data_IF_327854260681
#
_entry.id   IF_327854260681
#
_cell.length_a   1.000
_cell.length_b   1.000
_cell.length_c   1.000
_cell.angle_alpha   90.00
_cell.angle_beta   90.00
_cell.angle_gamma   90.00
#
_symmetry.space_group_name_H-M   'P 1'
#
loop_
_entity.id
_entity.type
_entity.pdbx_description
1 polymer ?
#
# COMPACT_ATOMS: atom_id res chain seq x y z
N UNK A 1 -6.74 27.83 -19.13
CA UNK A 1 -5.49 27.37 -18.63
C UNK A 1 -5.96 26.90 -17.75
N UNK A 2 -5.69 25.52 -17.62
CA UNK A 2 -5.61 24.82 -16.04
C UNK A 2 -3.78 24.52 -15.07
N UNK A 3 -4.26 25.68 -14.39
CA UNK A 3 -2.72 25.62 -13.81
C UNK A 3 -3.47 24.24 -12.82
N UNK A 4 -2.09 23.27 -13.51
CA UNK A 4 -1.24 22.34 -12.39
C UNK A 4 -1.57 22.71 -11.11
N UNK A 5 -2.30 22.17 -10.35
CA UNK A 5 -2.39 22.29 -8.77
C UNK A 5 -0.92 21.42 -8.58
N UNK A 6 0.26 21.99 -8.18
CA UNK A 6 1.54 21.51 -7.47
C UNK A 6 0.81 21.08 -6.74
N UNK A 7 1.39 19.69 -6.34
CA UNK A 7 1.33 18.74 -5.43
C UNK A 7 1.33 19.50 -3.73
N UNK A 8 0.28 19.74 -3.48
CA UNK A 8 0.03 20.05 -2.32
C UNK A 8 0.88 18.52 -1.20
N UNK A 9 1.20 19.66 -0.10
CA UNK A 9 2.43 18.97 1.10
C UNK A 9 1.92 18.85 1.96
N UNK A 10 2.06 18.17 3.09
CA UNK A 10 1.07 17.73 4.09
C UNK A 10 2.40 17.13 4.98
N UNK A 11 1.70 17.10 6.57
CA UNK A 11 2.54 16.83 7.52
C UNK A 11 2.33 16.09 8.78
N UNK A 12 3.04 15.23 8.89
CA UNK A 12 2.81 14.40 10.04
C UNK A 12 3.47 14.85 11.41
N UNK A 13 2.82 15.67 12.50
CA UNK A 13 3.23 16.09 14.17
C UNK A 13 3.40 15.22 15.14
N UNK A 14 4.38 14.63 15.44
CA UNK A 14 4.71 14.40 16.98
C UNK A 14 5.02 15.17 18.13
N UNK A 15 3.37 14.95 18.70
CA UNK A 15 2.73 15.76 20.00
C UNK A 15 3.79 15.55 20.80
N UNK A 16 4.17 14.21 21.32
CA UNK A 16 5.52 14.07 22.57
C UNK A 16 6.89 14.77 22.27
N UNK A 17 7.01 15.12 20.67
CA UNK A 17 8.32 16.53 20.24
C UNK A 17 7.57 18.02 20.26
N UNK A 18 6.69 18.17 20.98
CA UNK A 18 6.07 19.24 21.19
C UNK A 18 5.71 19.85 22.74
N UNK A 19 6.61 20.95 22.42
CA UNK A 19 6.90 22.02 24.41
C UNK A 19 5.54 21.91 24.45
N UNK A 20 4.28 21.68 24.09
CA UNK A 20 2.87 21.38 24.66
C UNK A 20 1.70 21.00 23.87
N UNK A 21 1.10 20.28 24.75
CA UNK A 21 0.19 19.07 24.08
C UNK A 21 -1.34 20.18 23.41
N UNK A 22 -1.56 19.81 22.55
CA UNK A 22 -2.42 19.77 21.49
C UNK A 22 -4.02 19.96 22.33
N UNK A 23 -4.60 20.45 22.14
CA UNK A 23 -6.09 20.89 22.62
C UNK A 23 -7.37 20.46 21.40
N UNK A 24 -8.53 20.41 21.70
CA UNK A 24 -9.54 20.32 21.01
C UNK A 24 -10.19 21.99 20.32
N UNK A 25 -9.30 22.63 21.07
CA UNK A 25 -9.73 24.37 19.83
C UNK A 25 -9.31 24.01 19.41
N UNK A 26 -10.64 24.97 18.39
CA UNK A 26 -10.63 25.25 16.69
C UNK A 26 -9.18 25.89 16.57
N UNK A 27 -8.89 27.09 17.17
CA UNK A 27 -7.55 27.79 16.62
C UNK A 27 -6.35 27.24 17.53
N UNK A 28 -4.95 27.20 17.36
CA UNK A 28 -4.09 26.91 18.36
C UNK A 28 -3.21 27.49 17.37
N UNK A 29 -2.03 27.51 18.82
CA UNK A 29 -0.50 27.53 17.89
C UNK A 29 0.58 26.72 18.55
N UNK A 30 1.19 26.29 17.76
CA UNK A 30 2.02 25.54 17.81
C UNK A 30 3.57 26.36 17.71
N UNK A 31 4.54 26.26 18.97
CA UNK A 31 5.80 26.68 18.35
C UNK A 31 6.83 25.37 19.04
N UNK A 32 8.35 25.65 17.84
CA UNK A 32 9.36 24.80 18.55
C UNK A 32 10.56 25.79 17.60
N UNK A 33 11.81 24.76 17.93
CA UNK A 33 12.53 25.51 17.30
C UNK A 33 13.54 24.74 16.97
N UNK A 34 14.32 25.02 15.47
CA UNK A 34 15.37 23.84 15.44
C UNK A 34 16.24 25.04 13.82
N UNK A 35 17.20 24.24 13.70
CA UNK A 35 18.52 25.22 12.63
C UNK A 35 17.85 25.21 11.26
N UNK A 36 17.08 24.60 10.69
CA UNK A 36 16.20 24.75 9.06
C UNK A 36 15.60 25.63 9.37
N UNK A 37 14.78 26.40 8.42
CA UNK A 37 13.40 27.20 8.61
C UNK A 37 12.38 25.89 7.95
N UNK A 38 11.52 26.17 8.93
CA UNK A 38 10.28 25.47 8.23
C UNK A 38 9.60 25.38 7.08
N UNK A 39 9.69 24.57 6.31
CA UNK A 39 9.36 24.95 4.61
C UNK A 39 8.22 24.38 4.36
N UNK A 40 7.04 24.41 5.63
CA UNK A 40 5.67 24.57 4.62
C UNK A 40 4.53 25.35 4.20
N UNK A 41 3.68 25.67 4.02
CA UNK A 41 2.61 26.96 3.64
C UNK A 41 1.47 26.70 4.22
N UNK A 42 1.41 27.60 3.93
CA UNK A 42 -0.63 28.35 4.31
C UNK A 42 -1.70 27.59 3.34
N UNK A 43 -2.76 26.74 3.82
CA UNK A 43 -3.30 25.73 3.09
C UNK A 43 -2.74 24.44 3.58
N UNK A 44 -1.34 23.93 3.84
CA UNK A 44 -0.99 22.60 3.73
C UNK A 44 -2.27 22.29 5.07
N UNK A 45 -1.67 20.73 5.57
CA UNK A 45 -2.64 19.77 6.54
C UNK A 45 -1.03 19.33 7.27
N UNK A 46 -1.76 19.27 8.75
CA UNK A 46 -0.89 18.49 10.06
C UNK A 46 -1.89 17.62 10.52
N UNK A 47 -1.38 16.47 10.39
CA UNK A 47 -1.82 15.34 11.01
C UNK A 47 -0.99 15.06 12.47
N UNK A 48 -1.55 14.87 13.30
CA UNK A 48 -1.06 14.76 14.91
C UNK A 48 -0.91 13.31 14.97
N UNK A 49 0.42 12.91 15.34
CA UNK A 49 0.50 11.40 15.81
C UNK A 49 1.15 11.75 17.18
N UNK A 50 0.73 11.07 18.05
CA UNK A 50 0.64 10.74 19.82
C UNK A 50 0.77 9.35 19.88
N UNK A 51 1.34 9.67 21.42
CA UNK A 51 1.89 8.36 21.83
C UNK A 51 0.45 7.88 23.09
N UNK A 52 -0.22 7.22 23.01
CA UNK A 52 -1.21 6.58 23.76
C UNK A 52 -1.22 5.50 24.34
N UNK A 53 -1.21 4.82 25.29
CA UNK A 53 -0.98 3.86 26.46
C UNK A 53 -0.20 2.70 25.41
N UNK A 54 1.30 3.53 25.23
CA UNK A 54 2.19 2.31 24.53
C UNK A 54 1.91 2.22 23.35
N UNK A 55 1.11 3.20 22.63
CA UNK A 55 0.63 2.84 20.83
C UNK A 55 0.86 3.88 20.13
N UNK A 56 1.33 4.52 19.05
CA UNK A 56 1.27 5.00 18.50
C UNK A 56 0.38 5.77 17.56
N UNK A 57 -0.50 6.94 18.04
CA UNK A 57 -1.83 6.94 17.55
C UNK A 57 -1.94 8.22 16.83
N UNK A 58 -2.70 8.58 15.13
CA UNK A 58 -3.25 9.83 14.49
C UNK A 58 -4.35 9.90 15.50
N UNK A 59 -4.87 11.21 15.56
CA UNK A 59 -5.86 11.30 16.82
C UNK A 59 -6.14 12.66 15.88
N UNK A 60 -5.97 13.74 15.40
CA UNK A 60 -6.76 14.74 14.50
C UNK A 60 -6.03 15.38 13.37
N UNK A 61 -6.37 15.84 12.69
CA UNK A 61 -6.11 16.96 11.83
C UNK A 61 -6.49 18.50 11.69
N UNK A 62 -4.77 18.95 11.06
CA UNK A 62 -5.23 20.63 10.91
C UNK A 62 -4.89 21.32 9.72
N UNK A 63 -5.41 22.58 9.32
CA UNK A 63 -5.03 23.26 8.35
C UNK A 63 -3.87 24.47 8.67
N UNK A 64 -3.19 24.46 8.16
CA UNK A 64 -1.91 25.71 8.67
C UNK A 64 -2.68 27.09 7.97
N UNK A 65 -3.10 28.09 8.95
CA UNK A 65 -3.44 29.28 8.51
C UNK A 65 -2.58 30.21 8.52
N UNK A 66 -1.57 29.87 9.59
CA UNK A 66 -0.20 31.06 8.96
C UNK A 66 1.28 30.06 10.11
N UNK A 67 2.35 30.93 9.10
CA UNK A 67 3.35 30.55 9.58
C UNK A 67 4.52 32.04 10.15
N UNK A 68 5.20 31.82 11.37
CA UNK A 68 5.62 32.76 11.61
C UNK A 68 7.45 32.27 11.94
N UNK A 69 8.43 32.85 11.68
CA UNK A 69 9.66 32.39 11.86
C UNK A 69 10.65 33.30 12.00
N UNK A 70 11.37 33.16 13.22
CA UNK A 70 12.17 34.54 13.90
C UNK A 70 13.78 33.57 14.25
N UNK A 71 14.49 34.65 13.50
CA UNK A 71 15.94 34.18 13.98
C UNK A 71 16.38 34.49 15.05
N UNK A 72 16.74 33.36 16.03
CA UNK A 72 17.21 33.47 17.41
C UNK A 72 18.41 33.22 17.67
N UNK A 73 19.22 33.31 18.63
CA UNK A 73 20.43 32.67 19.35
C UNK A 73 20.66 31.59 18.86
N UNK A 74 22.74 31.40 18.45
CA UNK A 74 23.03 30.41 17.81
C UNK A 74 22.51 29.58 16.54
N UNK A 75 22.09 30.61 15.91
CA UNK A 75 21.73 29.75 14.60
C UNK A 75 20.24 28.85 14.32
N UNK A 76 19.47 29.38 15.04
CA UNK A 76 18.35 28.21 15.27
C UNK A 76 17.40 29.56 14.83
N UNK A 77 16.01 28.80 14.69
CA UNK A 77 14.89 29.92 13.98
C UNK A 77 14.02 29.16 15.20
N UNK A 78 12.86 30.03 15.69
CA UNK A 78 12.23 29.98 16.46
C UNK A 78 10.60 29.55 15.49
N UNK A 79 10.11 28.81 15.54
CA UNK A 79 8.96 28.64 14.59
C UNK A 79 7.58 28.65 15.28
N UNK A 80 6.81 29.08 15.06
CA UNK A 80 5.66 29.34 15.03
C UNK A 80 4.35 29.02 14.16
N UNK A 81 3.73 28.40 14.15
CA UNK A 81 2.36 27.97 13.40
C UNK A 81 1.30 27.95 13.90
N UNK A 82 0.23 28.91 12.99
CA UNK A 82 -0.73 28.88 13.78
C UNK A 82 -1.98 27.83 12.61
N UNK A 83 -2.85 27.17 13.32
CA UNK A 83 -3.06 25.79 12.76
C UNK A 83 -4.98 26.16 13.08
N UNK A 84 -5.91 25.50 12.35
CA UNK A 84 -7.21 25.68 12.20
C UNK A 84 -7.17 23.78 12.51
N UNK A 85 -8.10 24.00 13.39
CA UNK A 85 -8.59 22.47 13.69
C UNK A 85 -9.47 21.55 12.22
N UNK A 86 -9.61 21.10 11.92
CA UNK A 86 -10.54 20.23 10.34
C UNK A 86 -11.46 18.57 11.00
N UNK A 87 -10.66 18.29 11.65
CA UNK A 87 -11.26 17.12 12.26
C UNK A 87 -10.74 16.48 13.53
N UNK A 88 -11.15 15.84 14.13
CA UNK A 88 -10.84 14.70 15.19
C UNK A 88 -11.04 13.44 14.99
N UNK A 89 -10.77 12.20 14.37
CA UNK A 89 -10.41 10.85 14.36
C UNK A 89 -11.66 10.30 15.85
N UNK A 90 -12.91 9.73 15.61
CA UNK A 90 -13.53 9.14 16.36
C UNK A 90 -13.10 8.30 17.14
N UNK A 91 -12.09 7.14 16.23
CA UNK A 91 -11.11 5.81 16.46
C UNK A 91 -9.86 6.60 16.82
N UNK A 92 -9.09 6.02 17.51
CA UNK A 92 -7.72 6.60 17.69
C UNK A 92 -7.14 5.09 16.33
N UNK A 93 -6.68 5.84 15.57
CA UNK A 93 -6.02 5.56 13.97
C UNK A 93 -4.46 4.80 14.26
N UNK A 94 -4.25 3.56 14.55
CA UNK A 94 -2.48 3.05 14.87
C UNK A 94 -2.11 3.57 13.80
N UNK A 95 -0.58 3.87 14.06
CA UNK A 95 0.73 4.27 12.91
C UNK A 95 0.70 2.69 12.35
N UNK A 96 0.58 1.41 12.91
CA UNK A 96 0.73 -0.05 12.12
C UNK A 96 -0.19 -0.05 11.58
N UNK A 97 -1.52 0.36 11.46
CA UNK A 97 -2.88 0.24 10.29
C UNK A 97 -1.86 0.86 9.13
N UNK A 98 -1.43 1.99 8.57
CA UNK A 98 -0.90 2.47 7.76
C UNK A 98 0.31 2.11 7.69
N UNK A 99 1.36 1.80 7.85
CA UNK A 99 2.44 1.43 7.75
C UNK A 99 2.77 0.71 6.05
N UNK A 100 2.06 0.19 5.60
CA UNK A 100 2.05 0.11 4.37
C UNK A 100 1.54 1.41 3.11
N UNK A 101 0.70 2.30 3.88
CA UNK A 101 0.46 3.12 2.93
C UNK A 101 1.48 4.21 3.33
N UNK A 102 2.28 4.67 4.20
CA UNK A 102 2.97 5.41 4.52
C UNK A 102 4.93 5.05 3.97
N UNK A 103 4.64 5.91 2.92
CA UNK A 103 5.90 5.85 1.68
C UNK A 103 7.42 6.12 2.92
N UNK A 104 7.57 6.53 3.32
CA UNK A 104 8.61 6.47 4.36
C UNK A 104 8.73 5.56 5.23
N UNK A 105 7.99 5.05 5.89
CA UNK A 105 8.21 3.56 6.30
C UNK A 105 8.93 2.56 6.19
N UNK A 106 9.95 2.08 5.97
CA UNK A 106 11.04 0.98 5.53
C UNK A 106 10.79 -0.41 6.67
N UNK A 107 10.39 -0.01 7.91
CA UNK A 107 10.19 -0.89 8.72
C UNK A 107 8.94 -1.33 9.08
N UNK A 108 7.97 -2.16 8.67
CA UNK A 108 6.97 -2.73 8.94
C UNK A 108 6.16 -2.90 10.19
N UNK A 109 7.56 -3.66 11.13
CA UNK A 109 7.03 -4.47 11.64
C UNK A 109 7.09 -3.31 12.73
N UNK A 110 7.77 -1.90 12.94
CA UNK A 110 7.68 -0.79 14.05
C UNK A 110 7.79 0.29 13.41
N UNK A 111 7.06 0.87 12.38
CA UNK A 111 6.50 1.89 11.64
C UNK A 111 6.72 3.23 12.52
N UNK A 112 6.38 3.01 14.02
CA UNK A 112 7.01 4.38 14.88
C UNK A 112 8.31 5.24 14.75
N UNK A 113 9.20 4.31 14.62
CA UNK A 113 10.66 4.64 14.71
C UNK A 113 11.03 5.32 13.34
N UNK A 114 10.33 5.78 12.84
CA UNK A 114 10.30 6.62 11.33
C UNK A 114 9.69 8.21 11.66
N UNK A 115 8.75 8.30 13.08
CA UNK A 115 8.32 9.51 12.98
C UNK A 115 8.74 9.76 14.66
N UNK A 116 9.16 8.92 15.24
CA UNK A 116 9.24 9.23 16.80
C UNK A 116 10.90 10.30 16.72
N UNK A 117 11.56 10.35 16.34
CA UNK A 117 12.78 11.41 16.69
C UNK A 117 12.71 12.96 15.63
N UNK A 118 11.47 12.90 15.05
CA UNK A 118 11.67 14.28 14.88
C UNK A 118 10.27 15.00 15.15
N UNK A 119 10.24 16.29 15.12
CA UNK A 119 9.07 17.02 15.90
C UNK A 119 7.79 17.04 14.53
N UNK A 120 8.52 16.90 13.40
CA UNK A 120 7.30 17.03 12.25
C UNK A 120 8.30 16.02 10.93
N UNK A 121 7.20 15.14 10.05
CA UNK A 121 7.56 14.50 9.33
C UNK A 121 6.55 15.02 8.12
N UNK A 122 7.18 15.32 6.86
CA UNK A 122 6.78 15.43 5.25
C UNK A 122 5.90 14.33 4.80
N UNK A 123 4.28 14.35 4.34
CA UNK A 123 3.92 13.52 3.84
C UNK A 123 3.43 13.74 2.20
N UNK A 124 2.95 12.98 1.38
CA UNK A 124 2.70 12.83 0.36
C UNK A 124 1.03 13.49 0.39
N UNK A 125 0.26 13.83 -0.56
CA UNK A 125 -1.21 14.12 -0.81
C UNK A 125 -2.09 12.69 -0.37
N UNK A 126 -0.95 11.42 -1.07
CA UNK A 126 -2.05 10.28 -1.24
C UNK A 126 -1.45 9.39 0.84
N UNK A 127 -0.36 10.16 0.90
CA UNK A 127 -0.37 9.38 2.32
C UNK A 127 -1.52 10.03 3.41
N UNK A 128 -1.91 11.53 2.98
CA UNK A 128 -2.34 12.34 3.89
C UNK A 128 -4.19 11.70 3.82
N UNK A 129 -4.69 11.37 2.66
CA UNK A 129 -5.81 10.73 2.01
C UNK A 129 -6.17 9.33 3.05
N UNK A 130 -4.82 8.15 3.19
CA UNK A 130 -4.71 6.70 3.63
C UNK A 130 -5.30 7.53 4.77
N UNK A 131 -4.43 8.28 6.15
CA UNK A 131 -4.78 8.60 7.30
C UNK A 131 -6.16 8.93 7.54
N UNK A 132 -6.58 9.90 6.79
CA UNK A 132 -7.92 10.67 6.81
C UNK A 132 -9.15 9.62 6.65
N UNK A 133 -8.93 9.00 5.64
CA UNK A 133 -9.91 8.05 4.84
C UNK A 133 -10.09 6.35 5.21
N UNK A 134 -9.20 6.39 6.01
CA UNK A 134 -8.96 5.12 6.42
C UNK A 134 -8.77 3.96 4.98
N UNK A 135 -7.43 4.70 4.17
CA UNK A 135 -7.34 3.89 3.54
C UNK A 135 -5.99 2.94 3.38
N UNK A 136 -6.33 1.86 2.82
CA UNK A 136 -4.61 0.88 2.96
C UNK A 136 -4.21 0.51 2.09
N UNK A 137 -3.48 1.19 1.36
CA UNK A 137 -2.45 0.73 -0.08
C UNK A 137 -1.55 -1.08 0.26
N UNK A 138 -2.28 -1.50 -0.44
CA UNK A 138 -1.97 -2.87 -0.23
C UNK A 138 -0.91 -2.91 -1.43
N UNK A 139 -0.51 -1.83 -2.10
CA UNK A 139 0.61 -2.09 -3.42
C UNK A 139 1.83 -2.54 -2.76
N UNK A 140 1.82 -1.93 -1.49
CA UNK A 140 3.10 -2.45 -0.90
C UNK A 140 3.58 -3.98 0.06
N UNK A 141 2.71 -4.76 -0.57
CA UNK A 141 2.42 -5.69 0.28
C UNK A 141 2.73 -6.27 -0.77
N UNK A 142 3.24 -8.18 -0.53
CA UNK A 142 2.80 -9.45 -1.66
C UNK A 142 1.89 -9.32 -1.77
N UNK A 143 0.42 -9.06 -1.21
CA UNK A 143 -0.95 -9.47 -1.95
C UNK A 143 -1.30 -8.37 -2.46
N UNK A 144 -0.89 -7.02 -2.76
CA UNK A 144 -1.02 -6.49 -3.80
C UNK A 144 -0.27 -6.27 -4.66
N UNK A 145 0.92 -7.05 -4.82
CA UNK A 145 2.10 -7.05 -6.05
C UNK A 145 1.30 -8.18 -6.82
N UNK A 146 1.01 -9.42 -6.00
CA UNK A 146 0.31 -10.75 -6.63
C UNK A 146 -1.02 -9.98 -7.57
N UNK A 147 -1.90 -9.90 -6.51
CA UNK A 147 -3.22 -9.12 -7.00
C UNK A 147 -3.23 -8.06 -8.69
N UNK A 148 -1.73 -6.65 -8.11
CA UNK A 148 -2.02 -6.01 -9.31
C UNK A 148 -1.18 -6.89 -10.59
N UNK A 149 -0.92 -8.02 -10.75
CA UNK A 149 -0.31 -9.08 -11.37
C UNK A 149 -1.06 -9.62 -12.38
N UNK A 150 -2.31 -9.91 -11.64
CA UNK A 150 -3.55 -10.80 -12.76
C UNK A 150 -3.67 -9.69 -13.53
N UNK A 151 -4.63 -10.43 -14.45
CA UNK A 151 -5.25 -9.59 -15.23
C UNK A 151 -6.26 -8.94 -14.75
N UNK A 152 -7.24 -7.54 -14.99
CA UNK A 152 -8.12 -6.52 -14.43
C UNK A 152 -9.30 -7.83 -14.09
N UNK A 153 -10.05 -8.50 -14.83
CA UNK A 153 -10.92 -9.29 -14.71
C UNK A 153 -10.77 -10.39 -13.38
N UNK A 154 -9.76 -11.15 -12.96
CA UNK A 154 -9.03 -11.76 -12.74
C UNK A 154 -9.01 -11.13 -10.93
N UNK A 155 -8.69 -9.52 -11.23
CA UNK A 155 -8.91 -8.60 -9.93
C UNK A 155 -10.41 -8.68 -9.17
N UNK A 156 -11.19 -8.22 -9.96
CA UNK A 156 -12.49 -7.82 -10.09
C UNK A 156 -12.65 -9.42 -9.40
N UNK A 157 -13.17 -10.58 -10.09
CA UNK A 157 -13.36 -11.77 -9.58
C UNK A 157 -13.03 -12.51 -8.23
N UNK A 158 -11.62 -12.03 -7.88
CA UNK A 158 -11.06 -12.38 -6.95
C UNK A 158 -12.13 -11.29 -5.88
N UNK A 159 -12.22 -10.22 -5.76
CA UNK A 159 -12.59 -9.47 -4.76
C UNK A 159 -14.36 -9.61 -4.63
N UNK A 160 -15.26 -10.06 -5.42
CA UNK A 160 -16.12 -10.67 -5.75
C UNK A 160 -15.82 -12.17 -4.91
N UNK A 161 -15.18 -13.06 -5.31
CA UNK A 161 -15.23 -14.13 -4.62
C UNK A 161 -14.58 -13.89 -3.06
N UNK A 162 -13.92 -12.97 -2.68
CA UNK A 162 -13.51 -12.65 -1.55
C UNK A 162 -14.89 -12.04 -0.61
N UNK A 163 -15.61 -11.48 -1.27
CA UNK A 163 -16.95 -10.93 -0.69
C UNK A 163 -17.84 -12.21 -0.64
N UNK A 164 -18.28 -12.72 -1.06
CA UNK A 164 -18.88 -14.46 -0.83
C UNK A 164 -18.23 -15.18 0.42
N UNK A 165 -16.98 -15.38 0.10
CA UNK A 165 -16.43 -16.23 1.02
C UNK A 165 -16.46 -15.53 2.47
N UNK A 166 -16.08 -14.64 2.50
CA UNK A 166 -15.30 -13.83 3.77
C UNK A 166 -15.34 -12.14 3.82
N UNK A 167 -16.47 -11.36 3.83
CA UNK A 167 -16.17 -10.14 3.46
C UNK A 167 -16.21 -9.31 4.58
N UNK A 168 -15.70 -9.73 5.98
CA UNK A 168 -15.15 -8.93 6.81
C UNK A 168 -13.87 -8.07 6.70
N UNK A 169 -13.06 -9.77 5.54
CA UNK A 169 -11.49 -9.34 5.33
C UNK A 169 -12.01 -7.93 4.44
N UNK A 170 -12.44 -7.79 3.77
CA UNK A 170 -12.85 -6.22 2.98
C UNK A 170 -12.71 -5.19 3.22
N UNK A 171 -12.98 -5.07 4.79
CA UNK A 171 -13.05 -3.70 6.10
C UNK A 171 -11.58 -3.66 6.49
N UNK A 172 -11.66 -2.61 6.94
CA UNK A 172 -9.96 -1.61 7.10
C UNK A 172 -9.38 -2.42 8.43
N UNK A 173 -9.71 -3.50 8.71
CA UNK A 173 -8.55 -3.85 9.34
C UNK A 173 -8.37 -6.02 8.39
N UNK A 174 -8.04 -5.62 7.47
CA UNK A 174 -7.42 -6.60 6.55
C UNK A 174 -6.56 -7.51 7.00
N UNK A 175 -6.68 -8.62 7.66
CA UNK A 175 -5.73 -9.96 7.86
C UNK A 175 -5.50 -10.16 6.45
N UNK A 176 -4.23 -9.63 6.31
CA UNK A 176 -3.27 -10.03 4.75
C UNK A 176 -2.83 -11.41 4.59
N UNK A 177 -2.02 -11.97 5.57
CA UNK A 177 -2.40 -13.38 5.47
C UNK A 177 -3.39 -14.10 5.54
N UNK A 178 -4.55 -14.09 5.76
CA UNK A 178 -5.86 -14.67 5.34
C UNK A 178 -5.93 -14.09 4.18
N UNK A 179 -5.85 -12.94 3.31
CA UNK A 179 -6.52 -12.52 2.20
C UNK A 179 -5.33 -13.12 1.11
N UNK A 180 -4.31 -13.17 1.39
CA UNK A 180 -2.90 -14.28 0.89
C UNK A 180 -3.45 -16.04 0.46
N UNK A 181 -4.16 -16.18 1.75
CA UNK A 181 -4.72 -17.84 1.62
C UNK A 181 -5.78 -17.71 0.84
N UNK A 182 -6.66 -16.85 0.93
CA UNK A 182 -8.10 -16.81 -0.44
C UNK A 182 -7.59 -16.58 -1.54
N UNK A 183 -6.52 -15.46 -1.93
CA UNK A 183 -6.14 -15.45 -3.03
C UNK A 183 -5.45 -16.46 -3.75
N UNK A 184 -4.89 -17.47 -2.53
CA UNK A 184 -4.06 -18.79 -2.98
C UNK A 184 -5.51 -19.44 -3.97
N UNK A 185 -5.99 -19.87 -2.97
CA UNK A 185 -7.69 -20.76 -3.29
C UNK A 185 -7.83 -20.03 -4.62
N UNK A 186 -7.94 -19.07 -4.93
CA UNK A 186 -8.88 -18.47 -5.88
C UNK A 186 -7.88 -18.66 -7.12
N UNK A 187 -6.84 -18.50 -7.83
CA UNK A 187 -6.08 -18.30 -8.29
C UNK A 187 -6.11 -20.35 -8.48
N UNK A 188 -5.71 -21.24 -7.33
CA UNK A 188 -5.59 -23.08 -7.93
C UNK A 188 -6.84 -23.11 -8.83
N UNK A 189 -8.41 -22.66 -8.23
CA UNK A 189 -9.42 -23.30 -8.46
C UNK A 189 -10.21 -22.54 -9.56
N UNK A 190 -10.15 -20.95 -10.01
CA UNK A 190 -10.41 -20.55 -10.99
C UNK A 190 -9.55 -20.25 -12.06
N UNK A 191 -8.11 -20.00 -12.18
CA UNK A 191 -6.90 -19.84 -13.27
C UNK A 191 -6.18 -21.39 -13.34
N UNK A 192 -5.40 -21.70 -11.98
CA UNK A 192 -5.07 -22.92 -12.40
C UNK A 192 -5.70 -23.87 -13.11
N UNK A 193 -6.69 -24.64 -12.36
CA UNK A 193 -7.50 -25.78 -12.83
C UNK A 193 -8.29 -25.76 -13.93
N UNK A 194 -8.60 -24.50 -14.26
CA UNK A 194 -9.18 -24.54 -15.68
C UNK A 194 -8.71 -24.61 -17.16
N UNK A 195 -7.31 -23.87 -16.35
CA UNK A 195 -6.60 -24.17 -17.91
C UNK A 195 -5.82 -25.42 -17.92
N UNK A 196 -5.72 -26.31 -16.75
CA UNK A 196 -5.53 -27.73 -17.01
C UNK A 196 -6.67 -28.60 -17.86
N UNK A 197 -7.61 -27.97 -17.08
CA UNK A 197 -8.80 -28.79 -17.92
C UNK A 197 -9.12 -28.47 -19.30
N UNK A 198 -8.64 -27.20 -19.79
CA UNK A 198 -9.08 -27.17 -21.11
C UNK A 198 -7.26 -27.02 -21.91
N UNK A 199 -6.06 -27.16 -21.43
CA UNK A 199 -5.23 -28.11 -22.20
C UNK A 199 -5.81 -29.62 -22.29
N UNK A 200 -5.82 -30.65 -21.24
CA UNK A 200 -6.26 -31.72 -21.43
C UNK A 200 -7.58 -32.31 -22.26
N UNK A 201 -8.51 -31.25 -22.42
CA UNK A 201 -9.42 -30.86 -23.73
C UNK A 201 -9.11 -30.73 -25.25
N UNK A 202 -7.70 -30.08 -24.89
CA UNK A 202 -7.24 -29.79 -26.11
C UNK A 202 -6.43 -30.84 -26.56
N UNK A 203 -5.99 -31.53 -25.88
CA UNK A 203 -4.93 -32.82 -26.24
C UNK A 203 -5.69 -34.02 -26.25
N UNK A 204 -6.87 -34.32 -25.51
CA UNK A 204 -7.75 -34.81 -26.01
C UNK A 204 -8.65 -34.96 -27.73
N UNK A 205 -9.26 -33.47 -27.78
CA UNK A 205 -9.51 -33.19 -29.01
C UNK A 205 -8.10 -33.44 -30.38
N UNK A 206 -7.16 -33.12 -29.91
CA UNK A 206 -6.33 -33.21 -31.14
C UNK A 206 -5.79 -34.73 -31.70
N UNK A 207 -5.93 -35.55 -30.39
CA UNK A 207 -6.36 -37.26 -30.79
C UNK A 207 -7.39 -37.88 -31.29
N UNK A 208 -8.31 -37.36 -31.05
CA UNK A 208 -9.64 -37.70 -31.46
C UNK A 208 -9.81 -37.85 -33.02
N UNK A 209 -9.69 -36.07 -33.50
CA UNK A 209 -10.14 -35.65 -35.09
C UNK A 209 -9.14 -35.46 -36.21
N UNK A 210 -7.72 -35.82 -34.80
CA UNK A 210 -6.01 -35.47 -36.25
C UNK A 210 -6.50 -34.18 -35.46
N UNK A 211 -4.52 -33.30 -36.51
CA UNK A 211 -3.91 -32.11 -36.28
C UNK A 211 -5.09 -31.21 -37.36
N UNK A 212 -5.42 -31.49 -38.25
CA UNK A 212 -6.25 -30.69 -39.57
C UNK A 212 -7.59 -30.28 -39.37
N UNK A 213 -8.28 -31.24 -38.55
CA UNK A 213 -9.69 -30.90 -38.12
C UNK A 213 -9.82 -29.71 -37.05
N UNK A 214 -8.45 -29.97 -36.30
CA UNK A 214 -8.41 -28.86 -34.63
C UNK A 214 -7.37 -27.73 -35.14
N UNK A 215 -6.48 -27.78 -35.94
CA UNK A 215 -6.57 -26.41 -36.84
C UNK A 215 -8.10 -25.43 -37.12
N UNK A 216 -8.59 -26.11 -37.83
CA UNK A 216 -9.54 -25.22 -38.03
C UNK A 216 -10.97 -24.98 -37.05
N UNK A 217 -10.75 -25.37 -35.81
CA UNK A 217 -11.44 -25.30 -34.66
C UNK A 217 -11.40 -24.10 -33.84
N UNK A 218 -10.01 -23.49 -34.39
CA UNK A 218 -9.47 -22.44 -33.59
C UNK A 218 -8.56 -22.83 -32.41
N UNK A 219 -8.25 -23.88 -32.35
CA UNK A 219 -7.52 -23.73 -30.78
C UNK A 219 -6.35 -24.44 -31.25
N UNK A 220 -5.89 -24.74 -32.29
CA UNK A 220 -4.21 -24.75 -33.32
C UNK A 220 -3.66 -23.76 -33.18
N UNK A 221 -4.02 -22.53 -33.53
CA UNK A 221 -3.26 -21.51 -33.74
C UNK A 221 -1.97 -21.34 -32.55
N UNK A 222 -1.18 -21.80 -33.19
CA UNK A 222 0.08 -21.47 -32.12
C UNK A 222 0.30 -20.59 -31.30
N UNK A 223 0.01 -20.65 -29.94
CA UNK A 223 -0.16 -19.95 -28.64
C UNK A 223 0.87 -18.85 -28.62
N UNK A 224 2.15 -19.16 -29.32
CA UNK A 224 3.06 -18.75 -29.59
C UNK A 224 3.48 -17.88 -30.72
N UNK A 225 2.16 -17.62 -31.68
CA UNK A 225 2.31 -17.42 -32.98
C UNK A 225 1.27 -16.25 -32.85
N UNK A 226 0.27 -15.71 -31.97
CA UNK A 226 -0.57 -14.91 -31.78
C UNK A 226 0.04 -13.70 -31.22
N UNK A 227 0.26 -12.46 -32.03
CA UNK A 227 0.88 -11.22 -31.49
C UNK A 227 0.32 -10.76 -29.66
N UNK A 228 -0.82 -11.33 -28.95
CA UNK A 228 -1.63 -10.80 -28.74
C UNK A 228 -1.03 -11.90 -27.39
N UNK A 229 -0.27 -12.82 -27.57
CA UNK A 229 0.41 -13.84 -26.38
C UNK A 229 1.58 -13.13 -25.75
N UNK A 230 1.97 -12.15 -26.45
CA UNK A 230 2.80 -11.37 -25.88
C UNK A 230 2.77 -10.74 -24.60
N UNK A 231 1.33 -10.78 -23.79
CA UNK A 231 0.99 -10.53 -22.38
C UNK A 231 0.80 -11.73 -21.98
N UNK A 232 0.07 -12.63 -21.72
CA UNK A 232 0.04 -13.97 -21.37
C UNK A 232 1.32 -15.08 -20.84
N UNK A 233 2.21 -15.02 -21.73
CA UNK A 233 3.40 -15.76 -21.51
C UNK A 233 4.13 -15.23 -20.74
N UNK A 234 4.18 -13.26 -20.41
CA UNK A 234 5.02 -13.26 -19.14
C UNK A 234 3.93 -13.00 -17.99
N UNK A 235 2.82 -13.60 -17.96
CA UNK A 235 1.92 -13.09 -16.69
C UNK A 235 2.17 -14.89 -16.04
N UNK A 236 2.42 -15.83 -17.23
CA UNK A 236 2.24 -17.00 -16.79
C UNK A 236 3.61 -17.30 -15.92
N UNK A 237 4.85 -16.74 -17.21
CA UNK A 237 6.26 -17.27 -16.65
C UNK A 237 6.13 -16.10 -15.13
N UNK A 238 6.04 -14.55 -15.09
CA UNK A 238 6.00 -14.62 -13.93
C UNK A 238 4.85 -15.12 -12.83
N UNK A 239 3.83 -15.89 -12.92
CA UNK A 239 3.28 -16.57 -12.20
C UNK A 239 3.75 -17.81 -11.56
N UNK A 240 4.54 -18.56 -12.54
CA UNK A 240 5.30 -19.78 -12.45
C UNK A 240 6.35 -19.20 -11.65
N UNK A 241 6.97 -18.33 -11.90
CA UNK A 241 8.34 -17.71 -11.36
C UNK A 241 8.38 -16.94 -9.57
N UNK A 242 6.99 -16.67 -9.66
CA UNK A 242 6.36 -16.49 -8.33
C UNK A 242 6.37 -17.86 -7.58
N UNK A 243 5.21 -18.71 -7.74
CA UNK A 243 4.65 -19.66 -7.23
C UNK A 243 6.03 -20.85 -7.36
N UNK A 244 7.21 -20.84 -8.56
CA UNK A 244 8.50 -21.40 -7.35
C UNK A 244 9.45 -20.57 -6.21
N UNK A 245 9.26 -19.27 -6.64
CA UNK A 245 9.50 -18.86 -5.20
C UNK A 245 8.79 -18.49 -3.69
N UNK A 246 7.41 -19.50 -3.72
CA UNK A 246 6.85 -19.71 -3.00
C UNK A 246 6.80 -20.79 -2.22
N UNK A 247 8.02 -20.89 -1.00
CA UNK A 247 8.29 -22.01 -1.02
C UNK A 247 7.48 -22.93 -0.47
N UNK A 248 7.16 -24.05 -0.88
CA UNK A 248 5.49 -25.43 -0.55
C UNK A 248 5.05 -25.34 0.36
N UNK A 249 4.04 -24.32 0.60
CA UNK A 249 3.71 -24.59 1.84
C UNK A 249 2.87 -25.86 2.68
N UNK A 250 3.81 -26.95 2.11
CA UNK A 250 2.77 -28.21 2.73
C UNK A 250 3.86 -28.11 4.01
N UNK A 251 2.49 -28.10 5.27
CA UNK A 251 3.19 -28.69 6.53
C UNK A 251 3.59 -27.77 7.35
N UNK A 252 2.93 -28.20 8.72
CA UNK A 252 2.95 -26.76 9.79
C UNK A 252 4.18 -26.61 10.48
N UNK A 253 5.46 -26.75 10.02
CA UNK A 253 6.33 -26.25 10.56
C UNK A 253 6.98 -24.68 10.10
N UNK A 254 6.39 -23.94 11.73
CA UNK A 254 6.59 -22.48 11.23
C UNK A 254 8.23 -22.53 11.57
N UNK A 255 8.71 -22.30 10.76
CA UNK A 255 10.32 -21.39 10.49
C UNK A 255 10.32 -19.89 10.30
N UNK A 256 10.24 -19.35 11.06
CA UNK A 256 10.46 -17.86 11.12
C UNK A 256 11.29 -17.42 10.54
N UNK A 257 12.01 -17.81 9.26
CA UNK A 257 13.19 -17.39 8.44
C UNK A 257 12.79 -17.12 7.23
N UNK A 258 10.80 -16.43 6.97
CA UNK A 258 10.49 -15.55 5.75
C UNK A 258 11.60 -14.35 5.98
N UNK A 259 12.37 -13.83 7.22
CA UNK A 259 13.31 -12.52 7.23
C UNK A 259 14.33 -13.06 5.98
N UNK A 260 14.99 -14.10 5.81
CA UNK A 260 16.02 -13.99 4.91
C UNK A 260 16.29 -13.84 3.71
N UNK A 261 15.07 -14.21 2.75
CA UNK A 261 14.56 -14.08 1.59
C UNK A 261 14.67 -12.47 0.80
N UNK A 262 14.28 -11.50 2.04
CA UNK A 262 14.20 -9.99 1.39
C UNK A 262 15.22 -9.35 2.04
N UNK A 263 16.77 -10.01 1.90
CA UNK A 263 18.05 -9.12 2.07
C UNK A 263 18.14 -8.81 0.62
N UNK A 264 17.37 -9.38 -0.61
CA UNK A 264 18.27 -9.15 -2.19
C UNK A 264 17.71 -7.60 -2.14
N UNK A 265 18.75 -6.96 -2.30
CA UNK A 265 18.63 -5.45 -3.03
C UNK A 265 18.28 -5.56 -4.34
N UNK A 266 18.35 -6.44 -4.79
CA UNK A 266 17.28 -6.49 -6.75
C UNK A 266 15.87 -6.25 -6.25
N UNK A 267 15.25 -6.22 -5.17
CA UNK A 267 13.70 -6.79 -4.77
C UNK A 267 13.39 -5.34 -4.68
N UNK A 268 14.68 -4.50 -3.67
CA UNK A 268 14.45 -2.93 -3.29
C UNK A 268 14.46 -1.98 -4.52
N UNK A 269 15.21 -2.30 -5.22
CA UNK A 269 15.57 -1.16 -6.34
C UNK A 269 14.33 -1.48 -7.09
N UNK A 270 13.78 -2.81 -7.87
CA UNK A 270 12.64 -2.67 -8.75
C UNK A 270 11.60 -1.58 -8.21
N UNK A 271 11.12 -1.47 -7.09
CA UNK A 271 9.98 -1.17 -5.95
C UNK A 271 10.07 0.53 -5.95
N UNK A 272 11.37 0.77 -6.26
CA UNK A 272 11.18 2.39 -5.39
C UNK A 272 10.78 3.51 -6.35
N UNK A 273 10.22 3.00 -7.66
CA UNK A 273 9.77 4.30 -8.82
C UNK A 273 8.32 3.69 -9.31
N UNK A 274 7.51 2.42 -8.76
CA UNK A 274 6.43 2.35 -9.49
C UNK A 274 5.26 3.65 -8.78
N UNK A 275 5.11 4.47 -9.77
CA UNK A 275 3.66 5.31 -9.45
C UNK A 275 2.60 4.49 -8.88
N UNK A 276 1.75 5.05 -7.69
CA UNK A 276 0.69 4.25 -7.13
C UNK A 276 -0.26 4.15 -8.15
N UNK A 277 -1.30 3.00 -8.41
CA UNK A 277 -2.68 2.98 -7.98
C UNK A 277 -3.14 1.36 -7.92
N UNK A 278 -4.28 1.43 -6.79
CA UNK A 278 -5.77 1.05 -7.02
C UNK A 278 -6.09 1.70 -5.29
N UNK A 279 -7.25 2.81 -5.50
CA UNK A 279 -8.68 2.61 -4.68
C UNK A 279 -9.66 1.45 -4.33
N UNK A 280 -9.30 0.84 -3.91
CA UNK A 280 -10.42 -0.35 -3.42
C UNK A 280 -11.46 0.41 -2.65
N UNK A 281 -12.19 1.12 -3.30
CA UNK A 281 -13.40 2.18 -2.61
C UNK A 281 -13.90 2.96 -4.26
#
# INVERSE_FOLDING_TARGET
MLKLKMNSMNWIFNANSLNKKLNNEETQKISFTQKRKFSGEVGENIIILEEKSRNWVFTRYYEIVGIDQEKIEDDYNKITIAITLKDIFKEDKLIEDYSYSLLRVTDFKNPSKHYNKRVYNRIEDVEFEAIVNDKIYTNRTILGTILNALHPDHQKAFIEFLASEEPILLTNKTDVDKVLNYLYKYVESNIIEPIKYLKSSGELFSSIFGQEEFTNLGFAEDIESMENVKMVKPQIDLIEQYVEFLPLFSEPERDTTINTLFGNNKFRTLFRNSRLPLNLN
#
